data_IF_997779328783
#
_entry.id   IF_997779328783
#
_cell.length_a   1.000
_cell.length_b   1.000
_cell.length_c   1.000
_cell.angle_alpha   90.00
_cell.angle_beta   90.00
_cell.angle_gamma   90.00
#
_symmetry.space_group_name_H-M   'P 1'
#
loop_
_entity.id
_entity.type
_entity.pdbx_description
1 polymer ?
#
# COMPACT_ATOMS: atom_id res chain seq x y z
N UNK A 1 -9.02 9.84 11.48
CA UNK A 1 -9.15 10.74 12.76
C UNK A 1 -7.68 10.60 13.80
N UNK A 2 -7.46 11.64 14.87
CA UNK A 2 -6.28 11.39 15.44
C UNK A 2 -6.74 10.30 16.48
N UNK A 3 -7.60 9.45 16.84
CA UNK A 3 -7.92 8.04 17.62
C UNK A 3 -7.07 6.96 16.78
N UNK A 4 -7.35 6.95 15.38
CA UNK A 4 -6.94 6.15 14.09
C UNK A 4 -5.12 5.95 14.45
N UNK A 5 -4.91 7.71 13.90
CA UNK A 5 -3.29 7.67 14.00
C UNK A 5 -3.02 7.47 14.97
N UNK A 6 -2.83 7.46 16.43
CA UNK A 6 -2.82 7.11 17.56
C UNK A 6 -2.53 5.64 17.65
N UNK A 7 -3.60 4.80 17.19
CA UNK A 7 -3.81 3.07 17.18
C UNK A 7 -2.78 2.75 16.17
N UNK A 8 -2.06 3.24 14.98
CA UNK A 8 -1.79 2.35 14.61
C UNK A 8 -0.10 2.53 14.47
N UNK A 9 0.60 0.93 14.80
CA UNK A 9 1.55 0.40 14.87
C UNK A 9 2.30 1.45 13.84
N UNK A 10 2.23 1.42 12.57
CA UNK A 10 2.87 2.19 11.11
C UNK A 10 2.15 2.77 10.25
N UNK A 11 2.75 3.79 9.78
CA UNK A 11 2.14 4.77 9.08
C UNK A 11 2.92 4.71 7.54
N UNK A 12 2.33 4.39 6.51
CA UNK A 12 3.06 4.21 5.11
C UNK A 12 2.37 5.32 4.43
N UNK A 13 3.23 6.28 3.71
CA UNK A 13 2.77 6.70 2.67
C UNK A 13 2.87 6.15 1.04
N UNK A 14 2.07 6.00 0.54
CA UNK A 14 1.58 5.56 -0.92
C UNK A 14 2.12 6.02 -2.12
N UNK A 15 2.33 7.98 -1.89
CA UNK A 15 2.63 8.81 -3.12
C UNK A 15 2.97 10.11 -2.04
N UNK A 16 3.63 11.41 -2.78
CA UNK A 16 3.76 12.93 -2.16
C UNK A 16 2.56 13.35 -2.47
N UNK A 17 1.81 12.94 -3.69
CA UNK A 17 0.54 13.28 -4.15
C UNK A 17 -0.47 12.87 -3.33
N UNK A 18 -1.78 13.64 -3.18
CA UNK A 18 -3.26 13.19 -3.03
C UNK A 18 -4.13 12.74 -3.59
N UNK A 19 -4.56 11.31 -3.61
CA UNK A 19 -5.07 9.87 -4.48
C UNK A 19 -6.18 10.11 -4.39
N UNK A 20 -7.33 10.28 -4.90
CA UNK A 20 -8.71 9.96 -4.59
C UNK A 20 -8.42 8.63 -3.85
N UNK A 21 -9.63 8.58 -2.75
CA UNK A 21 -9.32 7.16 -1.77
C UNK A 21 -10.44 6.14 -2.91
N UNK A 22 -10.74 5.88 -4.08
CA UNK A 22 -10.93 4.92 -4.52
C UNK A 22 -9.83 4.22 -5.32
N UNK A 23 -8.88 5.28 -5.53
CA UNK A 23 -7.31 4.84 -5.95
C UNK A 23 -6.94 4.43 -5.13
N UNK A 24 -6.47 4.45 -4.25
CA UNK A 24 -5.87 3.95 -2.65
C UNK A 24 -6.11 2.60 -2.87
N UNK A 25 -7.33 2.27 -2.42
CA UNK A 25 -7.34 0.54 -2.46
C UNK A 25 -6.69 0.04 -3.52
N UNK A 26 -7.05 0.46 -4.76
CA UNK A 26 -6.66 -0.21 -5.93
C UNK A 26 -4.83 -0.50 -6.16
N UNK A 27 -4.05 0.41 -5.50
CA UNK A 27 -2.75 0.97 -5.72
C UNK A 27 -2.34 0.07 -4.55
N UNK A 28 -3.08 0.31 -3.12
CA UNK A 28 -2.41 -0.71 -1.85
C UNK A 28 -2.74 -2.07 -2.39
N UNK A 29 -3.39 -2.70 -3.05
CA UNK A 29 -4.08 -4.39 -3.30
C UNK A 29 -2.79 -4.35 -4.18
N UNK A 30 -2.35 -3.92 -5.13
CA UNK A 30 -1.98 -3.91 -6.65
C UNK A 30 0.30 -3.98 -5.91
N UNK A 31 0.39 -3.21 -4.71
CA UNK A 31 1.61 -3.37 -4.05
C UNK A 31 2.27 -4.14 -3.11
N UNK A 32 0.58 -4.78 -2.27
CA UNK A 32 1.21 -5.52 -1.47
C UNK A 32 1.18 -7.33 -2.35
N UNK A 33 0.21 -7.00 -3.44
CA UNK A 33 0.56 -8.57 -4.21
C UNK A 33 1.88 -8.51 -4.56
N UNK A 34 2.46 -6.99 -5.44
CA UNK A 34 3.73 -6.90 -6.12
C UNK A 34 4.61 -7.42 -4.81
N UNK A 35 4.43 -7.16 -3.79
CA UNK A 35 5.41 -7.39 -2.25
C UNK A 35 5.61 -8.80 -2.31
N UNK A 36 3.95 -9.47 -2.43
CA UNK A 36 4.10 -10.74 -2.05
C UNK A 36 4.75 -12.08 -3.34
N UNK A 37 4.46 -11.42 -4.40
CA UNK A 37 5.02 -11.99 -5.80
C UNK A 37 6.76 -11.76 -5.70
N UNK A 38 7.52 -10.79 -5.53
CA UNK A 38 8.76 -10.52 -5.19
C UNK A 38 9.33 -11.59 -3.99
N UNK A 39 8.38 -11.95 -2.83
CA UNK A 39 8.69 -12.78 -1.45
C UNK A 39 8.90 -13.97 -2.48
N UNK A 40 7.75 -14.37 -3.38
CA UNK A 40 7.46 -15.28 -4.01
C UNK A 40 8.83 -15.96 -5.37
N UNK A 41 9.69 -15.39 -5.43
CA UNK A 41 10.51 -14.89 -7.02
C UNK A 41 9.51 -15.35 -8.09
N UNK A 42 8.39 -14.61 -7.96
CA UNK A 42 7.62 -14.81 -8.97
C UNK A 42 7.89 -14.15 -10.28
N UNK A 43 8.43 -13.78 -11.21
CA UNK A 43 8.13 -12.85 -12.58
C UNK A 43 7.13 -11.84 -12.65
N UNK A 44 6.26 -11.67 -12.03
CA UNK A 44 5.31 -10.28 -12.28
C UNK A 44 5.95 -8.66 -11.85
N UNK A 45 6.81 -9.12 -10.56
CA UNK A 45 7.57 -8.07 -10.77
C UNK A 45 8.65 -8.09 -11.95
N UNK A 46 9.00 -7.04 -13.03
CA UNK A 46 10.08 -6.80 -13.80
C UNK A 46 10.72 -6.03 -13.71
#
# INVERSE_FOLDING_TARGET
SEACLRAADEKWSLSALTLPHPLVRVVLIEQLYRAWTILQNHPYHK
#
